data_IF_122837368716
#
_entry.id   IF_122837368716
#
_cell.length_a   1.000
_cell.length_b   1.000
_cell.length_c   1.000
_cell.angle_alpha   90.00
_cell.angle_beta   90.00
_cell.angle_gamma   90.00
#
_symmetry.space_group_name_H-M   'P 1'
#
loop_
_entity.id
_entity.type
_entity.pdbx_description
1 polymer ?
2 non-polymer ?
3 non-polymer ?
4 non-polymer ?
5 non-polymer ?
6 non-polymer ?
7 water ?
#
# COMPACT_ATOMS: atom_id res chain seq x y z
N UNK A 6 -4.08 24.24 8.10
CA UNK A 6 -4.68 23.74 6.86
C UNK A 6 -5.91 22.86 7.12
N UNK A 7 -7.05 23.22 6.52
CA UNK A 7 -8.29 22.47 6.71
C UNK A 7 -8.38 21.28 5.74
N UNK A 8 -9.04 20.20 6.20
CA UNK A 8 -9.21 19.00 5.38
C UNK A 8 -10.17 19.25 4.22
N UNK A 9 -10.18 18.35 3.24
CA UNK A 9 -11.17 18.41 2.19
C UNK A 9 -12.33 17.51 2.54
N UNK A 10 -13.54 18.04 2.42
CA UNK A 10 -14.70 17.19 2.46
C UNK A 10 -14.92 16.60 1.06
N UNK A 11 -14.89 15.27 0.97
CA UNK A 11 -15.10 14.58 -0.30
C UNK A 11 -16.36 13.72 -0.26
N UNK A 12 -16.94 13.50 -1.44
CA UNK A 12 -18.19 12.77 -1.58
C UNK A 12 -17.96 11.39 -2.18
N UNK A 13 -18.59 10.39 -1.58
CA UNK A 13 -18.57 9.04 -2.11
C UNK A 13 -19.41 8.99 -3.38
N UNK A 14 -18.77 8.63 -4.49
CA UNK A 14 -19.45 8.61 -5.78
C UNK A 14 -19.89 7.20 -6.14
N UNK A 15 -19.09 6.21 -5.75
CA UNK A 15 -19.28 4.85 -6.21
C UNK A 15 -18.59 3.93 -5.23
N UNK A 16 -19.15 2.74 -5.06
CA UNK A 16 -18.53 1.68 -4.25
C UNK A 16 -18.50 0.46 -5.14
N UNK A 17 -17.35 -0.23 -5.19
CA UNK A 17 -17.18 -1.30 -6.14
C UNK A 17 -16.29 -2.42 -5.60
N UNK A 18 -16.78 -3.65 -5.62
CA UNK A 18 -15.95 -4.79 -5.24
C UNK A 18 -15.01 -5.16 -6.38
N UNK A 19 -13.71 -5.19 -6.07
CA UNK A 19 -12.67 -5.58 -7.02
C UNK A 19 -12.44 -7.08 -6.86
N UNK A 20 -12.38 -7.51 -5.60
CA UNK A 20 -12.29 -8.92 -5.25
C UNK A 20 -12.93 -9.05 -3.88
N UNK A 21 -13.20 -10.29 -3.46
CA UNK A 21 -13.91 -10.42 -2.19
C UNK A 21 -13.36 -9.57 -1.04
N UNK A 22 -12.05 -9.39 -0.94
CA UNK A 22 -11.49 -8.64 0.20
C UNK A 22 -10.87 -7.32 -0.21
N UNK A 24 -12.35 -3.62 -1.67
CA UNK A 24 -13.43 -2.72 -2.04
C UNK A 24 -12.89 -1.36 -2.47
N UNK A 25 -13.25 -0.95 -3.68
CA UNK A 25 -12.83 0.32 -4.24
C UNK A 25 -13.91 1.38 -4.04
N UNK A 26 -13.56 2.45 -3.31
CA UNK A 26 -14.45 3.57 -3.10
C UNK A 26 -14.00 4.72 -4.02
N UNK A 27 -14.91 5.35 -4.74
CA UNK A 27 -14.54 6.47 -5.58
C UNK A 27 -15.04 7.74 -4.90
N UNK A 28 -14.10 8.65 -4.66
CA UNK A 28 -14.38 9.94 -3.99
C UNK A 28 -14.34 11.09 -4.99
N UNK A 29 -15.22 12.07 -4.80
CA UNK A 29 -15.19 13.26 -5.64
C UNK A 29 -15.88 14.44 -5.02
N UNK A 30 -16.50 15.27 -5.85
CA UNK A 30 -17.22 16.43 -5.35
C UNK A 30 -16.41 17.72 -5.40
N UNK A 31 -17.07 18.82 -5.10
CA UNK A 31 -16.44 20.13 -5.14
C UNK A 31 -15.17 20.19 -4.29
N UNK A 32 -15.10 19.35 -3.25
CA UNK A 32 -14.01 19.38 -2.29
C UNK A 32 -12.66 18.97 -2.83
N UNK A 33 -12.62 18.53 -4.08
CA UNK A 33 -11.39 18.03 -4.68
C UNK A 33 -10.72 19.11 -5.54
N UNK A 34 -11.42 20.24 -5.69
CA UNK A 34 -10.88 21.38 -6.43
C UNK A 34 -9.50 21.75 -5.94
N UNK A 35 -8.57 21.93 -6.87
CA UNK A 35 -7.19 22.29 -6.52
C UNK A 35 -6.37 21.17 -5.88
N UNK A 36 -6.95 19.99 -5.75
CA UNK A 36 -6.17 18.80 -5.41
C UNK A 36 -5.16 18.65 -6.53
N UNK A 37 -3.88 18.39 -6.19
CA UNK A 37 -2.85 18.33 -7.23
C UNK A 37 -2.90 17.12 -8.13
N UNK A 38 -2.43 17.33 -9.36
CA UNK A 38 -2.42 16.29 -10.38
C UNK A 38 -1.27 15.33 -10.19
N UNK A 39 -1.38 14.19 -10.86
CA UNK A 39 -0.34 13.15 -10.87
C UNK A 39 0.00 12.61 -9.48
N UNK A 40 -1.02 12.21 -8.72
CA UNK A 40 -0.85 11.72 -7.35
C UNK A 40 -1.11 10.22 -7.15
N UNK A 41 -1.15 9.46 -8.23
CA UNK A 41 -1.35 8.02 -8.14
C UNK A 41 -0.21 7.38 -7.37
N UNK A 42 -0.55 6.55 -6.39
CA UNK A 42 0.42 5.92 -5.46
C UNK A 42 0.75 6.83 -4.25
N UNK A 43 0.36 8.09 -4.30
CA UNK A 43 0.47 8.95 -3.12
C UNK A 43 -0.53 8.47 -2.10
N UNK A 44 -0.36 8.94 -0.87
CA UNK A 44 -1.19 8.49 0.21
C UNK A 44 -2.02 9.65 0.76
N UNK A 45 -3.17 9.34 1.33
CA UNK A 45 -4.00 10.37 1.94
C UNK A 45 -4.30 9.88 3.34
N UNK A 46 -4.81 10.76 4.18
CA UNK A 46 -5.25 10.44 5.52
C UNK A 46 -6.77 10.60 5.57
N UNK A 47 -7.47 9.52 5.84
CA UNK A 47 -8.90 9.59 6.10
C UNK A 47 -9.12 10.00 7.55
N UNK A 48 -10.04 10.94 7.79
CA UNK A 48 -10.33 11.44 9.14
C UNK A 48 -11.68 10.95 9.69
N UNK A 49 -11.67 10.42 10.92
CA UNK A 49 -12.84 9.74 11.45
C UNK A 49 -13.24 10.32 12.81
N UNK A 50 -14.56 10.41 13.06
CA UNK A 50 -15.06 11.16 14.18
C UNK A 50 -14.73 10.50 15.50
N UNK A 51 -14.18 11.27 16.42
CA UNK A 51 -14.15 10.88 17.83
C UNK A 51 -14.96 11.91 18.59
N UNK A 52 -15.86 11.41 19.43
CA UNK A 52 -16.64 12.22 20.37
C UNK A 52 -15.76 12.88 21.44
N UNK A 53 -15.86 14.20 21.53
CA UNK A 53 -15.07 14.99 22.46
C UNK A 53 -13.57 14.88 22.33
N UNK A 54 -13.06 14.36 21.20
CA UNK A 54 -11.62 14.14 21.03
C UNK A 54 -11.12 14.45 19.61
N UNK A 55 -9.80 14.46 19.45
CA UNK A 55 -9.16 14.56 18.12
C UNK A 55 -9.70 13.47 17.18
N UNK A 56 -9.80 13.79 15.89
CA UNK A 56 -10.18 12.73 14.96
C UNK A 56 -9.09 11.68 14.78
N UNK A 57 -9.49 10.43 14.64
CA UNK A 57 -8.60 9.38 14.18
C UNK A 57 -8.18 9.64 12.73
N UNK A 59 -6.45 7.54 9.26
CA UNK A 59 -6.05 6.25 8.69
C UNK A 59 -5.44 6.48 7.31
N UNK A 60 -4.38 5.77 6.98
CA UNK A 60 -3.61 6.06 5.79
C UNK A 60 -3.98 5.13 4.65
N UNK A 61 -4.22 5.72 3.48
CA UNK A 61 -4.67 4.98 2.32
C UNK A 61 -3.96 5.49 1.08
N UNK A 62 -3.96 4.67 0.05
CA UNK A 62 -3.28 5.01 -1.17
C UNK A 62 -4.28 5.47 -2.23
N UNK A 63 -3.88 6.50 -2.97
CA UNK A 63 -4.60 6.89 -4.17
C UNK A 63 -4.28 5.87 -5.25
N UNK A 64 -5.26 5.00 -5.49
CA UNK A 64 -5.13 3.90 -6.43
C UNK A 64 -5.25 4.39 -7.85
N UNK A 65 -6.19 5.29 -8.07
CA UNK A 65 -6.38 5.94 -9.36
C UNK A 65 -6.83 7.38 -9.21
N UNK A 66 -6.45 8.21 -10.17
CA UNK A 66 -6.83 9.60 -10.17
C UNK A 66 -7.29 10.03 -11.56
N UNK A 67 -8.52 10.54 -11.62
CA UNK A 67 -9.02 11.24 -12.77
C UNK A 67 -9.16 12.70 -12.39
N UNK A 68 -9.43 13.56 -13.35
CA UNK A 68 -9.46 14.99 -13.05
C UNK A 68 -10.60 15.42 -12.12
N UNK A 69 -11.60 14.56 -11.92
CA UNK A 69 -12.80 14.91 -11.14
C UNK A 69 -13.05 13.97 -9.95
N UNK A 70 -12.19 12.96 -9.80
CA UNK A 70 -12.31 11.99 -8.71
C UNK A 70 -11.02 11.19 -8.50
N UNK A 71 -10.98 10.49 -7.36
CA UNK A 71 -9.88 9.60 -7.03
C UNK A 71 -10.47 8.30 -6.53
N UNK A 72 -9.74 7.19 -6.74
CA UNK A 72 -10.13 5.88 -6.21
C UNK A 72 -9.22 5.46 -5.08
N UNK A 73 -9.85 4.91 -4.04
CA UNK A 73 -9.15 4.30 -2.91
C UNK A 73 -9.65 2.86 -2.71
N UNK A 74 -8.72 1.90 -2.69
CA UNK A 74 -9.06 0.48 -2.51
C UNK A 74 -8.80 0.05 -1.07
N UNK A 75 -9.84 -0.44 -0.41
CA UNK A 75 -9.78 -0.82 0.99
C UNK A 75 -9.68 -2.33 1.13
N UNK A 76 -8.66 -2.80 1.83
CA UNK A 76 -8.60 -4.21 2.18
C UNK A 76 -9.63 -4.46 3.28
N UNK A 77 -10.51 -5.44 3.07
CA UNK A 77 -11.55 -5.78 4.06
C UNK A 77 -10.97 -6.79 5.03
N UNK A 78 -10.04 -6.30 5.84
CA UNK A 78 -9.29 -7.12 6.79
C UNK A 78 -10.14 -7.54 7.99
N UNK A 79 -9.72 -8.61 8.64
CA UNK A 79 -10.33 -9.00 9.91
C UNK A 79 -10.08 -7.97 10.99
N UNK A 80 -11.00 -7.90 11.93
CA UNK A 80 -10.91 -6.95 13.04
C UNK A 80 -11.06 -5.56 12.45
N UNK A 81 -12.30 -5.17 12.26
CA UNK A 81 -12.62 -3.92 11.65
C UNK A 81 -12.01 -2.78 12.41
N UNK A 82 -11.60 -1.78 11.66
CA UNK A 82 -11.21 -0.54 12.25
C UNK A 82 -12.19 0.50 11.78
N UNK A 83 -12.00 1.73 12.22
CA UNK A 83 -12.83 2.80 11.75
C UNK A 83 -12.86 2.88 10.20
N UNK A 84 -11.75 2.60 9.53
CA UNK A 84 -11.66 2.78 8.07
C UNK A 84 -12.31 1.67 7.27
N UNK A 85 -11.93 0.43 7.55
CA UNK A 85 -12.49 -0.70 6.80
C UNK A 85 -13.99 -0.82 7.10
N UNK A 86 -14.37 -0.53 8.33
CA UNK A 86 -15.77 -0.54 8.69
C UNK A 86 -16.50 0.55 7.93
N UNK A 87 -15.90 1.74 7.86
CA UNK A 87 -16.52 2.85 7.13
C UNK A 87 -16.72 2.49 5.66
N UNK A 88 -15.71 1.88 5.04
CA UNK A 88 -15.78 1.51 3.63
C UNK A 88 -16.94 0.56 3.35
N UNK A 89 -17.09 -0.46 4.19
CA UNK A 89 -18.16 -1.44 4.00
C UNK A 89 -19.56 -0.85 4.12
N UNK A 90 -19.70 0.23 4.89
CA UNK A 90 -21.01 0.84 5.11
C UNK A 90 -21.23 2.11 4.31
N UNK A 91 -20.23 2.49 3.51
CA UNK A 91 -20.25 3.79 2.83
C UNK A 91 -21.32 3.85 1.75
N UNK A 92 -22.21 4.82 1.86
CA UNK A 92 -23.26 5.03 0.89
C UNK A 92 -22.87 6.11 -0.11
N UNK A 93 -23.48 6.09 -1.27
CA UNK A 93 -23.28 7.13 -2.26
C UNK A 93 -23.84 8.44 -1.72
N UNK A 94 -23.08 9.52 -1.83
CA UNK A 94 -23.51 10.82 -1.35
C UNK A 94 -22.99 11.11 0.05
N UNK A 95 -22.36 10.12 0.66
CA UNK A 95 -21.81 10.27 2.00
C UNK A 95 -20.49 11.05 1.94
N UNK A 96 -20.22 11.82 3.00
CA UNK A 96 -19.04 12.69 3.03
C UNK A 96 -17.94 12.17 3.94
N UNK A 97 -16.70 12.46 3.56
CA UNK A 97 -15.56 12.16 4.41
C UNK A 97 -14.45 13.18 4.18
N UNK A 98 -13.89 13.67 5.28
CA UNK A 98 -12.79 14.61 5.23
C UNK A 98 -11.46 13.88 5.10
N UNK A 99 -10.57 14.41 4.27
CA UNK A 99 -9.25 13.84 4.13
C UNK A 99 -8.18 14.89 4.28
N UNK A 100 -6.98 14.40 4.57
CA UNK A 100 -5.77 15.20 4.47
C UNK A 100 -4.92 14.51 3.42
N UNK A 101 -4.01 15.27 2.82
CA UNK A 101 -3.16 14.73 1.80
C UNK A 101 -3.25 15.64 0.61
N UNK A 102 -2.60 15.26 -0.50
CA UNK A 102 -1.86 14.00 -0.55
C UNK A 102 -0.47 14.09 0.06
N UNK A 103 0.02 13.01 0.62
CA UNK A 103 1.42 12.94 1.02
C UNK A 103 2.21 12.45 -0.16
N UNK A 104 3.51 12.72 -0.20
CA UNK A 104 4.33 12.35 -1.32
C UNK A 104 4.31 10.85 -1.60
N UNK A 105 4.35 10.50 -2.88
CA UNK A 105 4.47 9.12 -3.28
C UNK A 105 5.94 8.71 -3.26
N UNK A 106 6.15 7.41 -3.10
CA UNK A 106 7.44 6.78 -3.29
C UNK A 106 7.28 5.69 -4.35
N UNK A 107 7.85 5.93 -5.52
CA UNK A 107 7.88 4.93 -6.58
C UNK A 107 9.19 4.14 -6.43
N UNK A 108 9.22 2.94 -6.98
CA UNK A 108 10.47 2.20 -7.09
C UNK A 108 11.50 3.01 -7.89
N UNK A 109 12.78 2.85 -7.57
CA UNK A 109 13.86 3.46 -8.38
C UNK A 109 13.89 2.87 -9.78
N UNK A 110 13.59 3.69 -10.80
CA UNK A 110 13.50 3.20 -12.16
C UNK A 110 14.90 3.01 -12.74
N UNK A 111 15.91 3.47 -12.02
CA UNK A 111 17.28 3.44 -12.53
C UNK A 111 17.99 2.19 -12.04
N UNK A 112 17.72 1.07 -12.71
CA UNK A 112 18.17 -0.22 -12.25
C UNK A 112 18.05 -1.23 -13.40
N UNK A 113 18.77 -2.34 -13.30
CA UNK A 113 18.75 -3.37 -14.34
C UNK A 113 17.52 -4.27 -14.24
N UNK A 114 17.06 -4.52 -13.02
CA UNK A 114 15.86 -5.32 -12.83
C UNK A 114 15.17 -4.89 -11.57
N UNK A 115 13.97 -5.40 -11.36
CA UNK A 115 13.11 -4.88 -10.33
C UNK A 115 12.54 -6.00 -9.47
N UNK A 116 12.35 -5.70 -8.19
CA UNK A 116 11.56 -6.52 -7.29
C UNK A 116 10.65 -5.66 -6.44
N UNK A 117 9.35 -5.85 -6.64
CA UNK A 117 8.30 -5.26 -5.84
C UNK A 117 7.69 -6.37 -5.03
N UNK A 118 7.43 -6.10 -3.75
CA UNK A 118 6.82 -7.10 -2.89
C UNK A 118 5.97 -6.45 -1.81
N UNK A 119 4.85 -7.07 -1.48
CA UNK A 119 4.03 -6.57 -0.39
C UNK A 119 2.78 -7.40 -0.23
N UNK A 120 1.93 -6.98 0.70
CA UNK A 120 0.68 -7.65 0.91
C UNK A 120 -0.43 -6.79 0.34
N UNK A 122 -2.31 -4.49 1.43
CA UNK A 122 -2.33 -3.06 1.76
C UNK A 122 -1.41 -2.30 0.82
N UNK A 123 -0.46 -3.02 0.21
CA UNK A 123 0.51 -2.41 -0.70
C UNK A 123 0.15 -2.65 -2.14
N UNK A 124 -0.90 -3.43 -2.37
CA UNK A 124 -1.26 -3.86 -3.73
C UNK A 124 -1.64 -2.67 -4.61
N UNK A 125 -2.42 -1.70 -4.07
CA UNK A 125 -2.72 -0.50 -4.86
C UNK A 125 -1.46 0.26 -5.36
N UNK A 126 -0.51 0.48 -4.46
CA UNK A 126 0.75 1.13 -4.79
C UNK A 126 1.65 0.31 -5.72
N UNK A 127 1.69 -1.00 -5.49
CA UNK A 127 2.43 -1.90 -6.37
C UNK A 127 1.81 -1.91 -7.76
N UNK A 128 0.48 -1.82 -7.82
CA UNK A 128 -0.20 -1.84 -9.11
C UNK A 128 0.14 -0.58 -9.94
N UNK A 129 0.34 0.55 -9.27
CA UNK A 129 0.73 1.80 -9.92
C UNK A 129 2.17 1.73 -10.38
N UNK A 130 3.06 1.18 -9.55
CA UNK A 130 4.46 1.00 -9.97
C UNK A 130 4.58 0.10 -11.19
N UNK A 131 3.81 -0.98 -11.22
CA UNK A 131 3.84 -1.91 -12.37
C UNK A 131 3.38 -1.24 -13.65
N UNK A 132 2.38 -0.37 -13.54
CA UNK A 132 1.85 0.31 -14.71
C UNK A 132 2.80 1.40 -15.22
N UNK A 133 3.66 1.89 -14.34
CA UNK A 133 4.56 2.96 -14.69
C UNK A 133 5.93 2.44 -15.15
N UNK A 134 6.24 1.18 -14.84
CA UNK A 134 7.54 0.62 -15.24
C UNK A 134 7.65 0.60 -16.75
N UNK A 135 8.88 0.70 -17.27
CA UNK A 135 9.14 0.58 -18.70
C UNK A 135 8.61 -0.72 -19.27
N UNK A 136 8.21 -0.73 -20.53
CA UNK A 136 7.64 -1.90 -21.17
C UNK A 136 8.59 -3.09 -21.18
N UNK A 137 9.89 -2.81 -21.18
CA UNK A 137 10.91 -3.85 -21.23
C UNK A 137 11.52 -4.16 -19.88
N UNK A 138 10.85 -3.75 -18.80
CA UNK A 138 11.37 -3.97 -17.46
C UNK A 138 11.39 -5.47 -17.17
N UNK A 139 12.38 -5.88 -16.40
CA UNK A 139 12.58 -7.28 -16.05
C UNK A 139 12.56 -7.42 -14.53
N UNK A 140 11.98 -8.52 -14.05
CA UNK A 140 12.07 -8.86 -12.64
C UNK A 140 10.83 -9.55 -12.11
N UNK A 141 10.50 -9.24 -10.86
CA UNK A 141 9.47 -9.95 -10.09
C UNK A 141 8.60 -9.02 -9.25
N UNK A 142 7.32 -9.35 -9.19
CA UNK A 142 6.40 -8.77 -8.22
C UNK A 142 5.75 -9.92 -7.46
N UNK A 143 5.90 -9.86 -6.14
CA UNK A 143 5.46 -10.92 -5.26
C UNK A 143 4.47 -10.31 -4.28
N UNK A 144 3.25 -10.80 -4.31
CA UNK A 144 2.15 -10.21 -3.57
C UNK A 144 1.39 -11.26 -2.78
N UNK A 145 1.22 -10.95 -1.49
CA UNK A 145 0.49 -11.78 -0.56
C UNK A 145 -0.97 -11.35 -0.48
N UNK A 146 -1.87 -12.28 -0.80
CA UNK A 146 -3.30 -12.03 -0.77
C UNK A 146 -3.97 -13.04 0.16
N UNK A 147 -5.24 -12.83 0.48
CA UNK A 147 -5.94 -13.67 1.45
C UNK A 147 -6.54 -14.92 0.86
N UNK A 148 -6.83 -14.88 -0.44
CA UNK A 148 -7.40 -16.03 -1.13
C UNK A 148 -7.02 -16.01 -2.60
N UNK A 149 -7.35 -17.08 -3.31
CA UNK A 149 -7.16 -17.11 -4.76
C UNK A 149 -8.05 -16.07 -5.42
N UNK A 150 -9.24 -15.89 -4.86
CA UNK A 150 -10.22 -14.95 -5.39
C UNK A 150 -9.72 -13.51 -5.35
N UNK A 151 -8.78 -13.24 -4.46
CA UNK A 151 -8.23 -11.90 -4.30
C UNK A 151 -7.04 -11.63 -5.21
N UNK A 152 -6.65 -12.60 -6.02
CA UNK A 152 -5.68 -12.35 -7.07
C UNK A 152 -6.34 -11.46 -8.15
N UNK A 153 -5.59 -10.48 -8.64
CA UNK A 153 -6.08 -9.57 -9.68
C UNK A 153 -5.23 -9.66 -10.94
N UNK A 154 -5.86 -9.42 -12.11
CA UNK A 154 -5.09 -9.37 -13.33
C UNK A 154 -4.52 -7.97 -13.52
N UNK A 155 -3.30 -7.75 -13.05
CA UNK A 155 -2.69 -6.45 -13.11
C UNK A 155 -2.00 -6.18 -14.45
N UNK A 156 -1.98 -4.93 -14.86
CA UNK A 156 -1.11 -4.46 -15.92
C UNK A 156 0.35 -4.54 -15.44
N UNK A 157 1.23 -5.05 -16.29
CA UNK A 157 2.63 -5.15 -15.95
C UNK A 157 3.47 -5.41 -17.21
N UNK A 158 4.75 -5.01 -17.20
CA UNK A 158 5.70 -5.36 -18.24
C UNK A 158 5.73 -6.88 -18.41
N UNK A 159 5.80 -7.34 -19.65
CA UNK A 159 5.65 -8.76 -19.90
C UNK A 159 6.77 -9.57 -19.25
N UNK A 160 7.94 -8.96 -19.02
CA UNK A 160 9.05 -9.70 -18.39
C UNK A 160 9.19 -9.45 -16.88
N UNK A 161 8.19 -8.79 -16.31
CA UNK A 161 8.00 -8.80 -14.87
C UNK A 161 7.00 -9.89 -14.54
N UNK A 162 7.44 -10.89 -13.78
CA UNK A 162 6.58 -12.00 -13.35
C UNK A 162 5.81 -11.68 -12.10
N UNK A 163 4.52 -11.95 -12.10
CA UNK A 163 3.69 -11.82 -10.91
C UNK A 163 3.60 -13.12 -10.14
N UNK A 164 4.19 -13.15 -8.95
CA UNK A 164 4.08 -14.29 -8.05
C UNK A 164 3.13 -13.95 -6.92
N UNK A 165 2.08 -14.75 -6.76
CA UNK A 165 1.10 -14.51 -5.70
C UNK A 165 1.32 -15.48 -4.55
N UNK A 166 1.36 -14.95 -3.34
CA UNK A 166 1.43 -15.73 -2.14
C UNK A 166 0.05 -15.68 -1.49
N UNK A 167 -0.57 -16.83 -1.33
CA UNK A 167 -1.91 -16.86 -0.79
C UNK A 167 -1.86 -17.27 0.67
N UNK A 168 -2.25 -16.34 1.54
CA UNK A 168 -2.17 -16.55 2.97
C UNK A 168 -3.35 -15.92 3.70
N UNK A 169 -4.30 -16.74 4.15
CA UNK A 169 -5.51 -16.32 4.86
C UNK A 169 -5.30 -15.64 6.21
N UNK A 170 -4.19 -15.96 6.88
CA UNK A 170 -3.91 -15.43 8.21
C UNK A 170 -2.52 -14.82 8.19
N UNK A 171 -2.42 -13.55 8.53
CA UNK A 171 -1.11 -12.88 8.55
C UNK A 171 -0.19 -13.52 9.60
N UNK A 172 1.08 -13.68 9.26
CA UNK A 172 2.05 -14.41 10.07
C UNK A 172 2.85 -13.45 10.93
N UNK A 173 2.68 -13.49 12.25
CA UNK A 173 3.47 -12.61 13.10
C UNK A 173 4.98 -12.87 12.98
N UNK A 174 5.35 -14.04 12.45
CA UNK A 174 6.76 -14.38 12.21
C UNK A 174 7.29 -13.77 10.93
N UNK A 175 6.41 -13.31 10.05
CA UNK A 175 6.80 -12.66 8.80
C UNK A 175 7.40 -13.54 7.71
N UNK A 176 7.04 -14.82 7.72
CA UNK A 176 7.68 -15.83 6.86
C UNK A 176 7.22 -15.90 5.38
N UNK A 177 5.91 -15.82 5.11
CA UNK A 177 5.41 -16.14 3.76
C UNK A 177 6.07 -15.40 2.62
N UNK A 178 6.13 -14.07 2.71
CA UNK A 178 6.69 -13.29 1.64
C UNK A 178 8.21 -13.55 1.45
N UNK A 179 8.98 -13.50 2.54
CA UNK A 179 10.42 -13.70 2.40
C UNK A 179 10.74 -15.12 1.92
N UNK A 180 9.96 -16.10 2.36
CA UNK A 180 10.25 -17.46 1.94
C UNK A 180 10.04 -17.69 0.45
N UNK A 181 9.07 -17.02 -0.15
CA UNK A 181 8.86 -17.13 -1.59
C UNK A 181 9.93 -16.35 -2.32
N UNK A 182 10.25 -15.17 -1.82
CA UNK A 182 11.22 -14.32 -2.50
C UNK A 182 12.58 -15.02 -2.56
N UNK A 183 12.95 -15.73 -1.49
CA UNK A 183 14.26 -16.37 -1.43
C UNK A 183 14.36 -17.58 -2.39
N UNK A 184 13.23 -17.92 -3.01
CA UNK A 184 13.21 -19.01 -3.98
C UNK A 184 13.33 -18.47 -5.41
N UNK A 185 13.37 -17.14 -5.55
CA UNK A 185 13.42 -16.51 -6.85
C UNK A 185 14.87 -16.22 -7.24
N UNK A 186 15.26 -16.67 -8.44
CA UNK A 186 16.62 -16.44 -8.91
C UNK A 186 17.01 -14.97 -8.90
N UNK A 187 18.23 -14.73 -8.45
CA UNK A 187 18.83 -13.43 -8.47
C UNK A 187 19.34 -13.19 -9.88
N UNK A 188 18.94 -12.09 -10.50
CA UNK A 188 19.33 -11.85 -11.89
C UNK A 188 20.60 -11.04 -11.97
N UNK A 189 21.11 -10.87 -13.19
CA UNK A 189 22.35 -10.15 -13.41
C UNK A 189 22.11 -8.64 -13.35
N UNK A 190 23.07 -7.92 -12.79
CA UNK A 190 22.95 -6.48 -12.61
C UNK A 190 22.39 -6.10 -11.26
N UNK A 191 22.23 -4.80 -11.03
CA UNK A 191 21.73 -4.29 -9.76
C UNK A 191 20.22 -4.14 -9.86
N UNK A 192 19.51 -4.64 -8.86
CA UNK A 192 18.06 -4.47 -8.78
C UNK A 192 17.68 -3.15 -8.11
N UNK A 193 16.43 -2.75 -8.27
CA UNK A 193 15.76 -1.90 -7.29
C UNK A 193 14.65 -2.65 -6.58
N UNK A 194 14.58 -2.49 -5.26
CA UNK A 194 13.61 -3.21 -4.45
C UNK A 194 12.63 -2.24 -3.78
N UNK A 195 11.35 -2.59 -3.83
CA UNK A 195 10.30 -1.80 -3.21
C UNK A 195 9.45 -2.79 -2.44
N UNK A 196 9.34 -2.57 -1.14
CA UNK A 196 8.67 -3.49 -0.24
C UNK A 196 7.82 -2.71 0.73
N UNK A 197 6.55 -3.12 0.83
CA UNK A 197 5.63 -2.55 1.82
C UNK A 197 4.60 -3.61 2.24
N UNK A 198 4.49 -3.81 3.55
CA UNK A 198 3.65 -4.85 4.09
C UNK A 198 3.60 -4.73 5.59
N UNK A 199 3.13 -5.79 6.24
CA UNK A 199 2.99 -5.88 7.68
C UNK A 199 4.37 -5.86 8.28
N UNK A 200 4.49 -5.14 9.38
CA UNK A 200 5.77 -4.89 10.02
C UNK A 200 6.71 -6.09 10.09
N UNK A 201 6.23 -7.22 10.58
CA UNK A 201 7.10 -8.38 10.80
C UNK A 201 7.58 -8.98 9.48
N UNK A 202 6.70 -9.01 8.48
CA UNK A 202 7.11 -9.44 7.14
C UNK A 202 8.15 -8.51 6.54
N UNK A 204 10.32 -6.70 8.20
CA UNK A 204 11.58 -6.86 8.94
C UNK A 204 12.28 -8.15 8.55
N UNK A 205 11.50 -9.19 8.28
CA UNK A 205 12.05 -10.45 7.81
C UNK A 205 12.70 -10.26 6.45
N UNK A 206 12.01 -9.55 5.55
CA UNK A 206 12.55 -9.26 4.23
C UNK A 206 13.80 -8.41 4.30
N UNK A 207 13.73 -7.38 5.13
CA UNK A 207 14.83 -6.46 5.30
C UNK A 207 16.04 -7.20 5.83
N UNK A 208 15.83 -8.04 6.83
CA UNK A 208 16.90 -8.85 7.40
C UNK A 208 17.46 -9.80 6.35
N UNK A 209 16.60 -10.47 5.59
CA UNK A 209 17.08 -11.34 4.53
C UNK A 209 18.06 -10.61 3.62
N UNK A 210 17.66 -9.46 3.11
CA UNK A 210 18.51 -8.73 2.18
C UNK A 210 19.81 -8.23 2.83
N UNK A 211 19.78 -7.88 4.10
CA UNK A 211 21.00 -7.43 4.78
C UNK A 211 22.03 -8.57 4.91
N UNK A 212 21.53 -9.75 5.24
CA UNK A 212 22.39 -10.92 5.45
C UNK A 212 22.88 -11.52 4.14
N UNK A 213 22.01 -11.53 3.13
CA UNK A 213 22.32 -12.21 1.86
C UNK A 213 22.85 -11.28 0.77
N UNK A 214 22.18 -10.16 0.54
CA UNK A 214 22.43 -9.36 -0.66
C UNK A 214 22.34 -7.88 -0.34
N UNK A 215 23.37 -7.32 0.27
CA UNK A 215 23.30 -5.92 0.73
C UNK A 215 23.19 -4.92 -0.43
N UNK A 216 22.20 -4.03 -0.32
CA UNK A 216 21.88 -3.04 -1.35
C UNK A 216 21.79 -1.66 -0.72
N UNK A 217 22.13 -0.60 -1.48
CA UNK A 217 22.01 0.77 -0.99
C UNK A 217 20.55 1.18 -0.82
N UNK A 218 20.27 2.07 0.13
CA UNK A 218 18.87 2.46 0.41
C UNK A 218 18.17 3.14 -0.77
N UNK A 219 18.95 3.81 -1.62
CA UNK A 219 18.45 4.40 -2.86
C UNK A 219 17.80 3.36 -3.77
N UNK A 220 18.24 2.12 -3.65
CA UNK A 220 17.71 1.04 -4.46
C UNK A 220 17.00 0.01 -3.62
N UNK A 221 16.62 0.40 -2.40
CA UNK A 221 16.01 -0.54 -1.46
C UNK A 221 15.03 0.12 -0.49
N UNK A 222 13.79 0.25 -0.93
CA UNK A 222 12.74 0.86 -0.12
C UNK A 222 11.99 -0.20 0.67
N UNK A 223 11.93 0.00 1.99
CA UNK A 223 11.08 -0.80 2.86
C UNK A 223 10.12 0.06 3.71
N UNK A 224 8.89 -0.39 3.87
CA UNK A 224 7.93 0.32 4.69
C UNK A 224 6.95 -0.64 5.35
N UNK A 225 6.68 -0.39 6.63
CA UNK A 225 5.64 -1.05 7.37
C UNK A 225 4.35 -0.30 7.12
N UNK A 226 3.35 -1.00 6.61
CA UNK A 226 2.05 -0.38 6.33
C UNK A 226 1.03 -0.61 7.44
N UNK A 227 1.20 -1.69 8.19
CA UNK A 227 0.37 -1.98 9.36
C UNK A 227 1.09 -2.98 10.25
N UNK A 228 0.58 -3.22 11.45
CA UNK A 228 1.17 -4.24 12.29
C UNK A 228 0.09 -5.04 12.99
N UNK A 229 0.28 -6.35 13.04
CA UNK A 229 -0.61 -7.24 13.74
C UNK A 229 -0.73 -6.86 15.21
N UNK A 230 -1.97 -6.73 15.67
CA UNK A 230 -2.24 -6.43 17.07
C UNK A 230 -2.29 -4.95 17.35
N UNK A 231 -1.95 -4.13 16.35
CA UNK A 231 -1.94 -2.67 16.50
C UNK A 231 -2.93 -1.99 15.59
N UNK A 232 -3.60 -0.97 16.12
CA UNK A 232 -4.32 -0.06 15.27
C UNK A 232 -3.32 0.98 14.75
N UNK A 233 -3.73 1.82 13.80
CA UNK A 233 -2.78 2.71 13.15
C UNK A 233 -1.96 3.55 14.13
N UNK A 234 -2.61 4.04 15.18
CA UNK A 234 -1.93 4.88 16.16
C UNK A 234 -0.81 4.15 16.87
N UNK A 235 -1.07 2.88 17.19
CA UNK A 235 -0.10 2.03 17.85
C UNK A 235 1.00 1.68 16.86
N UNK A 236 0.62 1.32 15.64
CA UNK A 236 1.59 1.02 14.58
C UNK A 236 2.57 2.16 14.37
N UNK A 237 2.06 3.38 14.32
CA UNK A 237 2.90 4.56 14.09
C UNK A 237 4.06 4.65 15.06
N UNK A 238 3.78 4.38 16.33
CA UNK A 238 4.82 4.37 17.33
C UNK A 238 5.89 3.34 17.05
N UNK A 239 5.48 2.13 16.71
CA UNK A 239 6.42 1.05 16.44
C UNK A 239 7.21 1.38 15.17
N UNK A 240 6.50 1.84 14.15
CA UNK A 240 7.15 2.26 12.92
C UNK A 240 8.27 3.30 13.17
N UNK A 241 7.94 4.35 13.90
CA UNK A 241 8.87 5.42 14.23
C UNK A 241 10.08 4.86 14.98
N UNK A 242 9.82 3.97 15.94
CA UNK A 242 10.90 3.42 16.75
C UNK A 242 11.84 2.59 15.90
N UNK A 243 11.27 1.77 15.03
CA UNK A 243 12.05 0.94 14.11
C UNK A 243 12.89 1.79 13.15
N UNK A 244 12.27 2.80 12.55
CA UNK A 244 12.95 3.76 11.67
C UNK A 244 14.13 4.38 12.38
N UNK A 245 13.93 4.79 13.63
CA UNK A 245 14.99 5.41 14.40
C UNK A 245 16.11 4.44 14.73
N UNK A 246 15.78 3.20 15.06
CA UNK A 246 16.81 2.21 15.33
C UNK A 246 17.62 1.94 14.08
N UNK A 247 16.90 1.77 12.97
CA UNK A 247 17.46 1.38 11.70
C UNK A 247 18.33 2.49 11.09
N UNK A 248 17.87 3.74 11.20
CA UNK A 248 18.59 4.88 10.60
C UNK A 248 19.40 5.64 11.64
N UNK A 249 20.20 4.91 12.42
CA UNK A 249 21.00 5.52 13.48
C UNK A 249 20.96 4.72 14.78
#
# INVERSE_FOLDING_TARGET
>A
GXXNKPAPRELEVIRSTYITPHXLRITLGGAGLAGFPADQESAYIKLLFPQAGERPLXRTYTIRQQRDDEIDVDFVLHDTDGPASSWAKTAQVGELIQIGGPGLKKLINFEADWFLLAGDXTALPAISVNLAKLPNNAVGYAVIEVLSEADIQPLVHPEHVELHWVINPEADPEGRPLVERIAQLPWLAGEPAVWIACEFNSXRALRRHFKQAHALPKSHFYTSSYWKIGCNEGEHKLVKQEDEQLENGASV
#
